data_IF_789784759170
#
_entry.id   IF_789784759170
#
_cell.length_a   1.000
_cell.length_b   1.000
_cell.length_c   1.000
_cell.angle_alpha   90.00
_cell.angle_beta   90.00
_cell.angle_gamma   90.00
#
_symmetry.space_group_name_H-M   'P 1'
#
loop_
_entity.id
_entity.type
_entity.pdbx_description
1 polymer ?
#
# COMPACT_ATOMS: atom_id res chain seq x y z
N UNK A 1 -3.06 -28.99 -11.01
CA UNK A 1 -2.25 -29.88 -10.52
C UNK A 1 -2.01 -30.82 -9.82
N UNK A 2 -0.82 -31.53 -9.80
CA UNK A 2 -0.85 -32.89 -8.61
C UNK A 2 -0.71 -32.36 -7.31
N UNK A 3 -1.36 -33.22 -6.24
CA UNK A 3 -1.20 -32.46 -4.54
C UNK A 3 0.54 -32.49 -4.37
N UNK A 4 1.37 -33.58 -4.94
CA UNK A 4 2.66 -33.10 -4.68
C UNK A 4 3.55 -32.18 -5.60
N UNK A 5 3.07 -31.42 -6.24
CA UNK A 5 3.53 -30.56 -7.15
C UNK A 5 2.88 -28.70 -6.24
N UNK A 6 1.76 -28.72 -6.05
CA UNK A 6 1.12 -27.64 -4.99
C UNK A 6 2.19 -27.58 -3.60
N UNK A 7 2.73 -28.33 -2.58
CA UNK A 7 3.16 -28.76 -1.76
C UNK A 7 4.59 -28.33 -1.45
N UNK A 8 5.24 -28.43 -3.01
CA UNK A 8 6.63 -28.37 -3.42
C UNK A 8 6.65 -27.06 -3.86
N UNK A 9 5.95 -26.02 -5.11
CA UNK A 9 5.64 -25.15 -5.05
C UNK A 9 5.42 -24.02 -4.13
N UNK A 10 4.56 -24.12 -3.26
CA UNK A 10 4.19 -23.62 -1.82
C UNK A 10 5.44 -23.33 -1.15
N UNK A 11 6.25 -24.70 -0.65
CA UNK A 11 7.28 -24.22 0.53
C UNK A 11 8.46 -24.22 -0.25
N UNK A 12 8.48 -24.00 -1.75
CA UNK A 12 9.60 -23.16 -2.65
C UNK A 12 9.42 -21.49 -2.27
N UNK A 13 8.19 -20.87 -2.52
CA UNK A 13 7.73 -19.42 -3.30
C UNK A 13 7.12 -18.86 -1.93
N UNK A 14 6.39 -19.93 -1.16
CA UNK A 14 5.57 -19.22 -0.20
C UNK A 14 5.75 -18.84 1.15
N UNK A 15 6.52 -17.71 1.87
CA UNK A 15 6.61 -17.91 3.04
C UNK A 15 5.41 -17.04 3.65
N UNK A 16 4.54 -17.87 4.73
CA UNK A 16 3.86 -17.81 6.07
C UNK A 16 4.19 -16.62 6.64
N UNK A 17 3.39 -15.61 7.25
CA UNK A 17 4.42 -14.45 8.16
C UNK A 17 2.99 -14.23 8.73
N UNK A 18 3.14 -14.45 10.37
CA UNK A 18 2.41 -13.67 11.47
C UNK A 18 2.51 -12.34 10.98
N UNK A 19 0.99 -11.55 11.07
CA UNK A 19 0.93 -10.15 11.28
C UNK A 19 0.15 -9.92 12.78
N UNK A 20 -0.01 -8.51 13.10
CA UNK A 20 -0.24 -8.07 14.48
C UNK A 20 -1.33 -6.74 13.07
N UNK A 21 -2.58 -7.31 13.39
CA UNK A 21 -3.55 -6.00 13.00
C UNK A 21 -3.72 -4.78 13.12
N UNK A 22 -2.96 -4.83 14.52
CA UNK A 22 -3.11 -3.37 15.05
C UNK A 22 -2.24 -2.47 14.65
N UNK A 23 -1.18 -3.15 14.97
CA UNK A 23 0.10 -2.05 14.45
C UNK A 23 0.83 -2.81 13.09
N UNK A 24 0.30 -3.64 12.05
CA UNK A 24 0.75 -3.23 10.90
C UNK A 24 2.23 -4.59 11.09
N UNK A 25 2.58 -5.06 12.23
CA UNK A 25 4.00 -5.56 12.10
C UNK A 25 3.95 -7.21 12.02
N UNK A 26 4.83 -7.85 11.44
CA UNK A 26 5.21 -9.19 12.09
C UNK A 26 5.23 -9.67 13.26
N UNK A 27 5.06 -10.49 13.73
CA UNK A 27 5.09 -11.31 15.32
C UNK A 27 6.26 -12.10 14.81
N UNK A 28 7.64 -11.71 15.69
CA UNK A 28 8.63 -12.48 15.70
C UNK A 28 8.36 -14.11 16.37
N UNK A 29 9.32 -15.33 15.64
CA UNK A 29 9.20 -16.56 16.02
C UNK A 29 8.47 -17.42 15.04
N UNK A 30 8.91 -18.33 15.58
CA UNK A 30 7.96 -19.66 14.68
C UNK A 30 6.41 -19.39 15.36
N UNK A 31 5.73 -19.53 14.12
CA UNK A 31 3.78 -18.97 13.94
C UNK A 31 3.18 -20.64 13.25
N UNK A 32 3.86 -21.47 13.09
CA UNK A 32 3.73 -22.72 12.35
C UNK A 32 2.77 -22.84 12.83
N UNK A 33 1.96 -23.04 14.28
CA UNK A 33 1.04 -23.26 14.83
C UNK A 33 -0.14 -22.52 15.43
N UNK A 34 -0.10 -21.53 14.62
CA UNK A 34 -1.08 -20.63 14.59
C UNK A 34 -2.83 -21.25 14.23
N UNK A 35 -3.66 -20.80 14.93
CA UNK A 35 -5.19 -21.48 14.68
C UNK A 35 -5.72 -20.13 14.83
N UNK A 36 -6.34 -20.13 13.54
CA UNK A 36 -7.39 -18.18 13.62
C UNK A 36 -8.64 -19.24 14.39
N UNK A 37 -9.02 -20.26 14.52
CA UNK A 37 -10.39 -20.49 14.64
C UNK A 37 -10.01 -20.42 16.11
N UNK A 38 -9.39 -21.33 16.76
CA UNK A 38 -8.72 -20.98 18.70
C UNK A 38 -8.70 -19.56 18.96
N UNK A 39 -7.87 -18.62 18.11
CA UNK A 39 -7.92 -17.71 18.38
C UNK A 39 -9.44 -16.54 18.55
N UNK A 40 -10.11 -16.95 17.59
CA UNK A 40 -11.37 -15.86 17.44
C UNK A 40 -12.01 -16.23 18.39
N UNK A 41 -12.36 -17.48 19.52
CA UNK A 41 -12.57 -17.72 20.70
C UNK A 41 -12.67 -17.20 21.98
N UNK A 42 -11.03 -16.56 22.03
CA UNK A 42 -10.33 -16.21 22.76
C UNK A 42 -10.40 -14.69 23.00
N UNK A 43 -11.11 -14.16 24.22
CA UNK A 43 -11.17 -12.60 23.87
C UNK A 43 -9.53 -12.02 24.72
N UNK A 44 -8.72 -12.80 24.75
CA UNK A 44 -6.69 -12.06 24.57
C UNK A 44 -6.94 -12.00 23.24
N UNK A 45 -7.41 -12.55 22.31
CA UNK A 45 -6.39 -13.10 21.12
C UNK A 45 -7.50 -12.35 19.98
N UNK A 46 -8.50 -11.88 20.24
CA UNK A 46 -9.37 -11.42 19.11
C UNK A 46 -10.24 -10.35 19.74
N UNK A 47 -10.79 -9.21 19.16
CA UNK A 47 -11.33 -8.31 19.41
C UNK A 47 -13.10 -8.52 18.94
N UNK A 48 -14.08 -8.27 19.86
CA UNK A 48 -15.64 -8.22 19.61
C UNK A 48 -16.17 -6.96 18.95
N UNK A 49 -16.46 -6.25 17.64
CA UNK A 49 -16.43 -5.69 16.59
C UNK A 49 -17.47 -4.89 17.06
N UNK A 50 -17.85 -3.27 17.20
CA UNK A 50 -18.94 -2.77 17.92
C UNK A 50 -19.93 -2.92 16.25
N UNK A 51 -21.32 -2.72 16.63
CA UNK A 51 -22.13 -2.54 15.36
C UNK A 51 -21.76 -1.75 14.02
N UNK A 52 -20.75 -0.18 14.42
CA UNK A 52 -20.67 0.54 13.34
C UNK A 52 -19.08 0.28 12.63
N UNK A 53 -18.23 -0.50 13.44
CA UNK A 53 -17.50 -0.97 12.82
C UNK A 53 -17.33 -2.74 12.28
N UNK A 54 -18.01 -3.44 11.96
CA UNK A 54 -18.52 -4.55 11.78
C UNK A 54 -19.27 -4.63 10.42
N UNK A 55 -18.44 -3.50 9.59
CA UNK A 55 -19.08 -3.23 8.27
C UNK A 55 -19.12 -4.61 7.73
N UNK A 56 -18.24 -5.71 7.74
CA UNK A 56 -18.20 -7.30 7.13
C UNK A 56 -19.15 -7.44 7.67
N UNK A 57 -19.50 -7.85 8.95
CA UNK A 57 -21.01 -8.30 9.64
C UNK A 57 -19.98 -10.14 9.75
N UNK A 58 -18.54 -9.72 10.44
CA UNK A 58 -17.95 -11.34 11.23
C UNK A 58 -17.73 -11.00 12.40
N UNK A 59 -18.44 -10.02 13.18
CA UNK A 59 -18.75 -9.80 14.50
C UNK A 59 -17.30 -9.99 15.62
N UNK A 60 -16.71 -10.84 14.98
CA UNK A 60 -14.88 -10.59 15.94
C UNK A 60 -14.28 -10.55 14.74
N UNK A 61 -12.78 -10.39 15.15
CA UNK A 61 -11.81 -10.19 14.66
C UNK A 61 -10.56 -10.78 15.46
N UNK A 62 -9.76 -11.55 14.66
CA UNK A 62 -8.51 -12.06 15.79
C UNK A 62 -7.64 -10.75 15.84
N UNK A 63 -6.39 -10.61 16.99
CA UNK A 63 -5.91 -9.55 17.07
C UNK A 63 -4.58 -9.89 15.95
N UNK A 64 -4.42 -10.89 15.17
CA UNK A 64 -3.15 -11.29 14.40
C UNK A 64 -3.96 -12.65 13.33
N UNK A 65 -3.29 -12.47 12.13
CA UNK A 65 -3.93 -13.13 11.33
C UNK A 65 -2.41 -13.40 9.98
N UNK A 66 -2.33 -14.79 9.59
CA UNK A 66 -1.70 -15.24 8.69
C UNK A 66 -1.86 -14.75 7.07
N UNK A 67 -0.61 -14.17 6.86
CA UNK A 67 -0.57 -13.78 5.58
C UNK A 67 0.87 -14.46 4.73
N UNK A 68 0.58 -14.39 3.27
CA UNK A 68 1.46 -15.16 2.65
C UNK A 68 2.29 -14.34 1.70
N UNK A 69 3.33 -14.36 1.56
CA UNK A 69 4.40 -13.31 0.70
C UNK A 69 5.23 -14.68 -0.09
N UNK A 70 4.64 -14.25 -1.33
CA UNK A 70 5.54 -14.61 -2.77
C UNK A 70 6.57 -14.49 -2.87
N UNK A 71 7.94 -15.06 -2.80
CA UNK A 71 9.22 -14.48 -3.63
C UNK A 71 9.55 -15.37 -4.49
N UNK A 72 10.36 -14.79 -5.20
CA UNK A 72 10.84 -14.85 -6.53
C UNK A 72 12.51 -16.00 -6.70
N UNK A 73 13.32 -16.56 -7.37
CA UNK A 73 14.24 -16.91 -6.89
C UNK A 73 15.17 -16.65 -6.40
N UNK A 74 15.22 -15.14 -6.92
CA UNK A 74 15.88 -14.59 -6.03
C UNK A 74 15.91 -14.07 -4.27
N UNK A 75 15.04 -13.97 -3.68
CA UNK A 75 14.45 -14.42 -2.73
C UNK A 75 13.48 -12.56 -1.81
N UNK A 76 13.45 -11.91 -3.32
CA UNK A 76 12.75 -11.01 -2.53
C UNK A 76 11.13 -11.06 -3.00
N UNK A 77 10.35 -10.47 -2.30
CA UNK A 77 8.84 -10.61 -2.45
C UNK A 77 8.28 -10.10 -3.63
N UNK A 78 7.48 -10.81 -4.16
CA UNK A 78 6.79 -10.45 -5.87
C UNK A 78 5.63 -9.82 -5.31
N UNK A 79 4.35 -10.69 -4.49
CA UNK A 79 3.68 -10.68 -4.00
C UNK A 79 3.22 -10.95 -2.65
N UNK A 80 1.89 -10.50 -2.41
CA UNK A 80 1.43 -10.34 -0.66
C UNK A 80 0.11 -10.87 -1.08
N UNK A 81 -0.25 -12.30 -0.39
CA UNK A 81 -1.51 -12.60 -0.53
C UNK A 81 -2.14 -12.45 1.30
N UNK A 82 -3.67 -11.93 1.04
CA UNK A 82 -4.14 -11.33 2.39
C UNK A 82 -5.15 -12.23 2.44
N UNK A 83 -5.85 -13.02 3.76
CA UNK A 83 -7.28 -13.82 3.84
C UNK A 83 -8.00 -12.46 4.15
N UNK A 84 -9.29 -12.58 3.44
CA UNK A 84 -10.57 -11.92 3.95
C UNK A 84 -11.78 -12.54 3.67
N UNK A 85 -12.20 -11.52 4.71
CA UNK A 85 -13.35 -12.23 4.70
C UNK A 85 -15.10 -11.43 5.23
N UNK A 86 -16.19 -12.00 4.82
CA UNK A 86 -17.15 -10.95 5.59
C UNK A 86 -18.87 -11.54 4.66
N UNK A 87 -19.43 -11.34 5.52
CA UNK A 87 -20.74 -11.42 5.57
C UNK A 87 -21.38 -11.68 3.73
N UNK A 88 -21.47 -12.64 3.01
CA UNK A 88 -22.54 -13.30 1.91
C UNK A 88 -23.92 -12.48 2.57
N UNK A 89 -25.29 -12.90 1.67
CA UNK A 89 -26.47 -13.60 2.12
C UNK A 89 -26.89 -14.12 3.20
N UNK A 90 -25.96 -15.60 2.10
CA UNK A 90 -26.37 -17.06 3.18
C UNK A 90 -25.37 -17.61 4.06
N UNK A 91 -24.26 -16.97 3.62
CA UNK A 91 -22.92 -17.60 4.66
C UNK A 91 -21.76 -16.24 4.55
N UNK A 92 -20.97 -16.50 5.84
CA UNK A 92 -19.64 -16.14 5.42
C UNK A 92 -18.86 -16.54 4.01
N UNK A 93 -17.93 -15.42 3.56
CA UNK A 93 -17.55 -15.75 2.34
C UNK A 93 -16.26 -15.25 2.82
N UNK A 94 -15.30 -16.16 2.07
CA UNK A 94 -13.96 -16.51 2.34
C UNK A 94 -13.20 -16.07 1.08
N UNK A 95 -12.03 -15.25 1.30
CA UNK A 95 -11.34 -15.38 -0.57
C UNK A 95 -9.48 -14.81 0.21
N UNK A 96 -8.80 -15.05 -0.64
CA UNK A 96 -7.37 -14.89 -1.05
C UNK A 96 -7.55 -13.12 -1.98
N UNK A 97 -6.83 -12.14 -1.23
CA UNK A 97 -6.57 -11.46 -2.37
C UNK A 97 -4.69 -11.18 -2.40
N UNK A 98 -4.50 -11.12 -3.89
CA UNK A 98 -2.84 -11.13 -4.34
C UNK A 98 -2.69 -10.03 -4.70
N UNK A 99 -1.96 -9.02 -3.83
CA UNK A 99 -1.08 -7.58 -4.40
C UNK A 99 -0.13 -8.26 -4.66
N UNK A 100 0.54 -6.90 -5.87
CA UNK A 100 1.84 -6.32 -6.32
C UNK A 100 3.10 -6.45 -4.92
N UNK A 101 3.98 -6.44 -4.62
CA UNK A 101 5.13 -5.58 -4.18
C UNK A 101 4.84 -4.28 -3.60
N UNK A 102 4.02 -3.59 -4.36
CA UNK A 102 3.63 -2.20 -3.90
C UNK A 102 2.74 -2.02 -2.48
N UNK A 103 2.04 -3.26 -2.41
CA UNK A 103 0.92 -3.34 -1.45
C UNK A 103 -0.18 -2.70 -2.12
N UNK A 104 -0.99 -2.23 -3.15
CA UNK A 104 -1.74 -1.53 -3.96
C UNK A 104 -2.77 -2.33 -5.12
N UNK A 105 -1.70 -2.88 -6.11
CA UNK A 105 -1.80 -2.79 -7.10
C UNK A 105 -2.77 -4.65 -7.14
N UNK A 106 -3.34 -4.79 -7.44
CA UNK A 106 -4.20 -6.70 -7.16
C UNK A 106 -3.62 -7.23 -8.12
N UNK A 107 -3.17 -8.47 -8.37
CA UNK A 107 -2.64 -9.59 -9.51
C UNK A 107 -3.94 -10.86 -9.09
N UNK A 108 -4.79 -10.52 -8.20
CA UNK A 108 -5.90 -12.11 -8.26
C UNK A 108 -6.81 -11.92 -7.09
N UNK A 109 -8.01 -12.11 -7.16
CA UNK A 109 -8.97 -12.24 -6.04
C UNK A 109 -9.40 -13.58 -6.58
N UNK A 110 -9.58 -14.63 -5.47
CA UNK A 110 -10.27 -16.02 -4.94
C UNK A 110 -10.76 -16.20 -3.92
N UNK A 111 -12.29 -16.75 -4.32
CA UNK A 111 -13.18 -16.50 -3.30
C UNK A 111 -13.09 -18.50 -2.66
N UNK A 112 -12.54 -18.58 -1.91
CA UNK A 112 -12.23 -20.14 -1.58
C UNK A 112 -13.06 -21.15 -0.98
N UNK A 113 -14.33 -20.34 0.04
CA UNK A 113 -15.24 -20.84 0.75
C UNK A 113 -16.71 -19.83 0.75
N UNK A 114 -17.66 -20.28 0.02
CA UNK A 114 -18.89 -19.35 0.41
C UNK A 114 -20.23 -20.77 0.09
N UNK A 115 -21.43 -19.95 0.56
CA UNK A 115 -22.85 -20.47 0.65
C UNK A 115 -23.80 -19.55 -0.18
N UNK A 116 -23.00 -18.86 -1.02
CA UNK A 116 -24.11 -18.15 -1.88
C UNK A 116 -24.78 -18.73 -2.68
N UNK A 117 -25.68 -18.52 -3.48
CA UNK A 117 -26.31 -19.02 -4.62
C UNK A 117 -26.03 -19.49 -6.15
N UNK A 118 -25.16 -20.99 -6.47
CA UNK A 118 -25.17 -20.96 -7.92
C UNK A 118 -25.65 -19.93 -8.81
N UNK A 119 -24.79 -18.90 -9.30
CA UNK A 119 -25.85 -18.41 -10.62
C UNK A 119 -26.14 -17.23 -10.53
N UNK A 120 -26.24 -16.55 -8.96
CA UNK A 120 -26.28 -15.57 -8.84
C UNK A 120 -25.06 -14.74 -7.75
N UNK A 121 -25.18 -14.88 -6.59
CA UNK A 121 -23.97 -14.53 -5.43
C UNK A 121 -22.87 -15.75 -5.29
N UNK A 122 -23.43 -16.68 -6.32
CA UNK A 122 -22.09 -17.50 -6.40
C UNK A 122 -21.04 -17.07 -7.57
N UNK A 123 -21.56 -16.26 -8.39
CA UNK A 123 -20.41 -15.68 -9.56
C UNK A 123 -19.07 -14.95 -8.73
N UNK A 124 -19.27 -14.40 -7.86
CA UNK A 124 -17.76 -14.13 -7.10
C UNK A 124 -16.31 -15.25 -7.50
N UNK A 125 -17.12 -16.86 -7.70
CA UNK A 125 -15.94 -17.44 -8.21
C UNK A 125 -16.12 -17.53 -9.96
N UNK A 126 -17.18 -16.89 -11.06
CA UNK A 126 -16.75 -17.02 -12.24
C UNK A 126 -15.76 -16.32 -12.71
N UNK A 127 -14.65 -16.68 -13.38
CA UNK A 127 -13.38 -16.33 -14.02
C UNK A 127 -13.68 -15.42 -14.98
N UNK A 128 -14.42 -14.88 -15.40
CA UNK A 128 -14.66 -13.70 -15.83
C UNK A 128 -14.47 -12.41 -15.02
N UNK A 129 -15.16 -12.55 -13.98
CA UNK A 129 -15.61 -11.34 -12.70
C UNK A 129 -14.16 -11.43 -11.79
N UNK A 130 -13.33 -12.39 -11.30
CA UNK A 130 -12.44 -12.50 -11.13
C UNK A 130 -10.96 -11.96 -11.99
N UNK A 131 -11.16 -11.91 -12.60
CA UNK A 131 -10.45 -11.19 -13.55
C UNK A 131 -10.55 -9.71 -13.81
N UNK A 132 -11.16 -9.05 -13.37
CA UNK A 132 -11.64 -7.60 -13.51
C UNK A 132 -10.97 -6.79 -12.46
N UNK A 133 -10.67 -7.42 -11.84
CA UNK A 133 -9.66 -7.49 -10.18
C UNK A 133 -8.18 -6.99 -10.68
N UNK A 134 -7.40 -8.10 -11.75
CA UNK A 134 -6.18 -7.87 -12.17
C UNK A 134 -5.96 -6.14 -12.17
N UNK A 135 -4.84 -5.55 -11.84
CA UNK A 135 -4.86 -4.18 -12.43
C UNK A 135 -5.20 -3.03 -11.42
N UNK A 136 -6.18 -3.80 -10.81
CA UNK A 136 -6.90 -2.55 -9.51
C UNK A 136 -6.17 -2.51 -8.69
N UNK A 137 -6.76 -0.69 -8.10
CA UNK A 137 -5.45 -0.25 -6.79
C UNK A 137 -6.95 -0.25 -5.97
N UNK A 138 -6.27 -0.83 -4.65
CA UNK A 138 -7.05 -1.16 -3.03
C UNK A 138 -7.59 0.26 -2.70
N UNK A 139 -6.40 1.38 -3.08
CA UNK A 139 -6.39 2.68 -2.11
C UNK A 139 -6.61 3.93 -2.79
N UNK A 140 -6.78 4.81 -3.15
CA UNK A 140 -6.56 6.00 -3.61
C UNK A 140 -5.25 6.37 -2.94
N UNK A 141 -4.92 8.11 -3.89
CA UNK A 141 -3.76 8.60 -3.32
C UNK A 141 -3.40 9.11 -2.11
N UNK A 142 -4.60 9.50 -1.70
CA UNK A 142 -4.68 9.45 -0.20
C UNK A 142 -4.71 8.29 0.82
N UNK A 143 -4.42 7.27 0.64
CA UNK A 143 -4.29 5.94 1.14
C UNK A 143 -5.75 5.39 1.78
N UNK A 144 -6.60 5.99 1.54
CA UNK A 144 -7.72 5.70 2.07
C UNK A 144 -8.76 4.20 0.63
N UNK A 145 -9.43 3.38 1.48
CA UNK A 145 -9.79 2.44 0.69
C UNK A 145 -10.96 3.05 -0.52
N UNK A 146 -10.64 2.41 -1.53
CA UNK A 146 -11.07 3.17 -2.96
C UNK A 146 -11.62 2.04 -3.68
N UNK A 147 -11.62 0.78 -3.86
CA UNK A 147 -12.45 -0.02 -4.44
C UNK A 147 -13.65 0.26 -4.13
N UNK A 148 -14.49 0.03 -5.29
CA UNK A 148 -15.91 -0.18 -5.48
C UNK A 148 -16.64 -1.21 -6.65
N UNK A 149 -17.63 -1.76 -5.82
CA UNK A 149 -18.54 -2.92 -6.88
C UNK A 149 -19.82 -1.78 -7.30
N UNK A 150 -19.48 -1.79 -8.46
CA UNK A 150 -20.23 -0.66 -9.34
C UNK A 150 -21.54 -1.63 -9.54
N UNK A 151 -22.76 -1.72 -9.66
CA UNK A 151 -24.30 -1.73 -9.96
C UNK A 151 -24.10 -1.46 -11.54
N UNK A 152 -24.71 -2.52 -12.15
CA UNK A 152 -24.46 -2.10 -13.70
C UNK A 152 -23.36 -1.57 -14.33
N UNK A 153 -22.31 -2.22 -13.93
CA UNK A 153 -20.92 -2.21 -14.24
C UNK A 153 -19.90 -0.78 -14.10
N UNK A 154 -18.83 -1.20 -14.02
CA UNK A 154 -17.55 -0.37 -13.83
C UNK A 154 -17.28 0.45 -14.86
N UNK A 155 -16.88 1.87 -14.97
CA UNK A 155 -16.39 2.24 -16.17
C UNK A 155 -15.17 1.50 -17.07
N UNK A 156 -15.37 1.63 -18.17
CA UNK A 156 -13.53 1.40 -19.09
C UNK A 156 -12.47 2.27 -18.33
N UNK A 157 -11.19 1.65 -17.87
CA UNK A 157 -10.90 2.38 -17.32
C UNK A 157 -11.02 2.98 -15.47
N UNK A 158 -11.91 2.35 -15.20
CA UNK A 158 -12.23 3.04 -13.59
C UNK A 158 -10.77 1.60 -12.71
N UNK A 159 -9.53 2.31 -12.40
CA UNK A 159 -9.00 1.79 -11.61
C UNK A 159 -9.54 1.51 -10.43
N UNK A 160 -10.37 1.23 -9.73
CA UNK A 160 -11.49 1.16 -8.31
C UNK A 160 -12.29 0.60 -8.53
N UNK A 161 -13.05 0.58 -9.47
CA UNK A 161 -14.50 0.13 -10.01
C UNK A 161 -14.34 -1.54 -10.53
N UNK A 162 -15.28 -2.25 -9.84
CA UNK A 162 -15.42 -3.52 -10.09
C UNK A 162 -16.91 -3.98 -10.57
N UNK A 163 -16.85 -4.90 -11.57
CA UNK A 163 -18.62 -4.93 -11.46
C UNK A 163 -19.58 -5.75 -10.54
N UNK A 164 -20.56 -5.13 -10.10
CA UNK A 164 -21.52 -5.43 -9.42
C UNK A 164 -21.98 -6.76 -10.12
N UNK A 165 -21.94 -8.06 -9.26
CA UNK A 165 -23.11 -9.36 -10.03
C UNK A 165 -24.48 -8.92 -10.10
N UNK A 166 -24.64 -9.22 -11.47
CA UNK A 166 -25.88 -9.22 -11.60
C UNK A 166 -27.30 -9.98 -11.46
N UNK A 167 -28.45 -9.66 -10.41
CA UNK A 167 -29.42 -9.89 -9.85
C UNK A 167 -28.95 -10.73 -8.40
N UNK A 168 -27.57 -10.32 -7.91
CA UNK A 168 -26.91 -10.46 -6.79
C UNK A 168 -26.08 -8.59 -6.08
N UNK A 169 -26.87 -8.04 -5.74
CA UNK A 169 -26.59 -7.23 -5.08
C UNK A 169 -26.30 -6.90 -3.80
N UNK A 170 -26.86 -7.82 -3.02
CA UNK A 170 -26.47 -8.17 -1.64
C UNK A 170 -25.47 -8.61 -0.91
N UNK A 171 -24.78 -10.07 -2.30
CA UNK A 171 -23.77 -10.56 -2.37
C UNK A 171 -22.60 -9.51 -2.60
N UNK A 172 -23.06 -8.48 -3.59
CA UNK A 172 -22.38 -8.04 -4.23
C UNK A 172 -21.58 -6.85 -2.80
N UNK A 173 -22.46 -6.29 -2.17
CA UNK A 173 -22.53 -5.67 -0.95
C UNK A 173 -21.83 -5.87 0.05
N UNK A 174 -21.79 -7.29 0.24
CA UNK A 174 -21.41 -8.02 1.15
C UNK A 174 -19.66 -8.17 0.44
N UNK A 175 -19.39 -8.44 -0.87
CA UNK A 175 -18.14 -8.12 -1.11
C UNK A 175 -17.84 -6.70 -0.71
N UNK A 176 -18.09 -5.61 -1.42
CA UNK A 176 -18.31 -4.54 -0.88
C UNK A 176 -17.61 -4.00 0.66
N UNK A 177 -18.41 -4.35 1.54
CA UNK A 177 -18.11 -4.54 3.01
C UNK A 177 -17.04 -5.48 3.56
N UNK A 178 -16.71 -6.32 2.50
CA UNK A 178 -15.08 -7.09 2.82
C UNK A 178 -14.10 -6.21 2.77
N UNK A 179 -14.01 -5.45 1.55
CA UNK A 179 -12.96 -4.74 1.17
C UNK A 179 -13.04 -3.59 2.22
N UNK A 180 -14.25 -2.61 2.42
CA UNK A 180 -13.99 -1.74 3.18
C UNK A 180 -13.33 -1.95 4.52
N UNK A 181 -13.98 -2.75 5.00
CA UNK A 181 -13.48 -3.63 6.62
C UNK A 181 -11.79 -3.76 6.70
N UNK A 182 -11.33 -4.92 5.21
CA UNK A 182 -10.17 -5.73 5.39
C UNK A 182 -9.04 -4.17 5.16
N UNK A 183 -9.38 -3.43 4.23
CA UNK A 183 -8.55 -2.38 3.98
C UNK A 183 -8.59 -0.95 5.12
N UNK A 184 -9.34 -0.99 5.74
CA UNK A 184 -9.75 0.11 7.06
C UNK A 184 -8.57 -0.39 7.82
N UNK A 185 -8.81 0.68 9.14
CA UNK A 185 -7.92 0.53 10.65
C UNK A 185 -7.74 -0.48 11.18
N UNK A 186 -9.30 -1.05 11.22
CA UNK A 186 -9.04 -2.62 11.90
C UNK A 186 -9.08 -3.91 11.07
N UNK A 187 -8.18 -4.00 10.20
CA UNK A 187 -7.63 -4.32 8.55
C UNK A 187 -6.23 -4.57 8.60
N UNK A 188 -6.13 -4.93 7.29
CA UNK A 188 -4.63 -5.13 6.60
C UNK A 188 -4.13 -3.16 6.46
N UNK A 189 -5.24 -2.01 6.98
CA UNK A 189 -4.64 -0.80 6.58
C UNK A 189 -3.21 -0.56 6.66
N UNK A 190 -3.10 -0.65 8.16
CA UNK A 190 -1.88 -0.27 8.68
C UNK A 190 -0.29 -1.00 8.08
N UNK A 191 -0.68 -2.23 7.63
CA UNK A 191 0.18 -2.53 7.01
C UNK A 191 0.26 -2.41 5.78
N UNK A 192 -0.54 -2.69 5.04
CA UNK A 192 -0.43 -2.12 3.18
C UNK A 192 -0.04 -0.34 3.68
N UNK A 193 -0.51 0.63 4.51
CA UNK A 193 0.08 1.88 4.57
C UNK A 193 1.80 2.41 4.54
N UNK A 194 2.48 0.57 5.20
CA UNK A 194 3.59 0.80 5.21
C UNK A 194 4.06 0.55 4.14
N UNK A 195 3.59 -0.44 3.46
CA UNK A 195 4.66 -1.12 2.76
C UNK A 195 4.31 0.11 1.15
N UNK A 196 3.24 0.86 1.22
CA UNK A 196 3.46 2.06 0.30
C UNK A 196 4.06 3.19 0.94
N UNK A 197 4.65 3.47 2.06
CA UNK A 197 5.65 4.55 2.52
C UNK A 197 6.68 3.93 2.20
N UNK A 198 7.11 2.50 2.14
CA UNK A 198 8.42 2.07 2.36
C UNK A 198 9.46 1.91 0.93
N UNK A 199 8.76 2.01 -0.38
CA UNK A 199 8.78 2.03 -1.57
C UNK A 199 10.00 3.02 -1.90
N UNK A 200 9.73 4.22 -1.52
CA UNK A 200 10.66 5.17 -1.64
C UNK A 200 12.16 4.85 -0.87
N UNK A 201 11.81 4.38 0.49
CA UNK A 201 13.45 4.15 1.78
C UNK A 201 14.00 3.02 1.17
N UNK A 202 13.06 1.84 0.90
CA UNK A 202 14.06 0.96 0.21
C UNK A 202 14.71 0.69 -1.17
N UNK A 203 14.41 1.80 -1.95
CA UNK A 203 15.38 2.25 -3.28
C UNK A 203 16.63 2.97 -3.03
N UNK A 204 16.42 4.14 -2.56
CA UNK A 204 17.36 4.93 -1.86
C UNK A 204 18.55 5.10 -0.37
N UNK A 205 17.87 3.73 -0.01
CA UNK A 205 19.59 3.31 1.33
C UNK A 205 20.29 2.37 0.94
N UNK A 206 20.70 2.29 -0.58
CA UNK A 206 21.44 1.59 -0.67
C UNK A 206 22.96 2.00 -0.19
N UNK A 207 23.07 3.62 -0.35
CA UNK A 207 24.06 4.66 0.15
C UNK A 207 23.81 5.39 1.32
N UNK A 208 24.73 5.67 2.33
CA UNK A 208 24.44 6.95 2.89
C UNK A 208 24.30 8.29 2.41
N UNK A 209 25.17 8.11 1.38
CA UNK A 209 25.41 9.82 0.97
C UNK A 209 24.12 9.98 -0.42
N UNK A 210 23.50 8.89 -0.98
CA UNK A 210 22.36 9.28 -1.94
C UNK A 210 21.47 9.46 -0.78
N UNK A 211 20.86 8.76 0.39
CA UNK A 211 19.99 9.00 1.46
C UNK A 211 19.99 10.46 1.96
N UNK A 212 21.05 10.89 1.68
CA UNK A 212 21.14 12.43 2.43
C UNK A 212 20.82 13.60 1.60
N UNK A 213 21.00 13.30 0.12
CA UNK A 213 21.51 14.16 -1.30
C UNK A 213 19.47 14.05 -1.15
N UNK A 214 19.25 12.88 -1.54
CA UNK A 214 17.63 12.74 -1.55
C UNK A 214 16.87 13.13 -0.45
N UNK A 215 17.17 13.30 0.71
CA UNK A 215 16.44 14.13 1.73
C UNK A 215 16.63 15.42 1.88
N UNK A 216 17.94 16.30 1.12
CA UNK A 216 17.82 17.61 0.61
C UNK A 216 16.67 17.95 0.01
N UNK A 217 16.70 17.03 -1.14
CA UNK A 217 16.07 17.41 -2.34
C UNK A 217 14.46 17.05 -2.03
N UNK A 218 14.43 16.15 -1.29
CA UNK A 218 12.41 15.88 -1.11
C UNK A 218 12.13 16.91 -0.53
N UNK A 219 13.36 17.28 0.51
CA UNK A 219 12.64 18.51 1.31
C UNK A 219 12.04 19.88 0.90
N UNK A 220 12.99 20.29 0.27
CA UNK A 220 12.92 21.55 -0.35
C UNK A 220 11.44 21.22 -1.53
N UNK A 221 11.81 20.39 -2.22
CA UNK A 221 10.40 19.66 -3.16
C UNK A 221 8.89 19.68 -2.58
N UNK A 222 9.20 19.14 -1.55
CA UNK A 222 7.66 18.78 -0.61
C UNK A 222 7.28 20.12 -0.08
N UNK A 223 8.40 21.10 0.64
CA UNK A 223 8.23 22.34 1.22
C UNK A 223 7.30 23.56 0.02
N UNK A 224 8.37 23.42 -1.39
CA UNK A 224 8.02 24.35 -1.90
C UNK A 224 6.69 24.05 -3.10
N UNK A 225 6.46 22.43 -3.07
CA UNK A 225 4.99 22.00 -3.60
C UNK A 225 4.15 22.59 -3.51
N UNK A 226 3.99 21.99 -1.99
CA UNK A 226 2.95 22.17 -0.77
C UNK A 226 2.72 23.88 -0.90
N UNK A 227 3.81 24.79 -0.73
CA UNK A 227 3.74 26.35 -0.82
C UNK A 227 2.88 26.92 -2.16
N UNK A 228 3.27 26.21 -3.56
CA UNK A 228 2.63 26.84 -4.53
C UNK A 228 1.05 26.14 -5.02
N UNK A 229 1.32 24.88 -4.64
CA UNK A 229 -0.22 24.06 -4.57
C UNK A 229 -1.22 25.23 -3.91
N UNK A 230 -1.05 25.03 -2.13
CA UNK A 230 -1.54 26.16 -1.66
C UNK A 230 -2.28 27.66 -2.00
N UNK A 231 -0.93 27.82 -2.71
CA UNK A 231 -1.07 29.73 -3.44
C UNK A 231 -2.16 29.70 -4.47
N UNK A 232 -2.25 28.46 -5.68
CA UNK A 232 -3.61 28.50 -6.60
C UNK A 232 -4.58 27.33 -6.59
N UNK A 233 -4.69 26.56 -5.20
CA UNK A 233 -5.76 25.58 -4.82
C UNK A 233 -6.82 26.20 -5.03
N UNK A 234 -7.32 27.38 -5.28
CA UNK A 234 -8.60 28.19 -5.53
C UNK A 234 -9.13 27.99 -6.88
N UNK A 235 -8.01 27.87 -7.50
CA UNK A 235 -7.99 27.62 -9.46
C UNK A 235 -7.94 25.99 -9.92
N UNK A 236 -7.45 25.17 -8.99
CA UNK A 236 -7.47 23.56 -9.34
C UNK A 236 -9.46 23.06 -9.24
N UNK A 237 -9.38 22.16 -10.42
CA UNK A 237 -11.03 21.70 -10.22
C UNK A 237 -10.48 20.22 -9.88
N UNK A 238 -11.72 19.88 -9.22
CA UNK A 238 -11.68 19.05 -8.68
C UNK A 238 -11.61 17.73 -9.18
N UNK A 239 -11.34 17.60 -10.67
CA UNK A 239 -12.15 16.50 -11.64
C UNK A 239 -10.49 16.23 -12.05
N UNK A 240 -9.29 17.27 -12.36
CA UNK A 240 -8.03 17.29 -12.84
C UNK A 240 -6.80 17.06 -11.69
N UNK A 241 -6.67 17.78 -10.23
CA UNK A 241 -6.74 18.41 -9.15
C UNK A 241 -4.88 17.71 -9.18
N UNK A 242 -5.13 16.32 -8.73
CA UNK A 242 -3.77 14.58 -9.48
C UNK A 242 -2.96 15.13 -10.62
N UNK A 243 -3.27 15.47 -11.83
CA UNK A 243 -2.77 16.04 -12.82
C UNK A 243 -1.95 17.27 -12.81
N UNK A 244 -2.96 18.39 -12.11
CA UNK A 244 -1.80 19.93 -11.75
C UNK A 244 -0.96 19.75 -10.82
N UNK A 245 -1.19 18.76 -9.75
CA UNK A 245 0.00 19.09 -8.65
C UNK A 245 0.98 17.93 -9.14
N UNK A 246 0.52 17.15 -9.54
CA UNK A 246 1.29 16.05 -10.19
C UNK A 246 2.44 16.79 -11.44
N UNK A 247 1.94 18.12 -11.91
CA UNK A 247 2.96 18.88 -13.07
C UNK A 247 3.72 19.54 -12.07
N UNK A 248 3.17 20.45 -11.12
CA UNK A 248 3.74 21.20 -10.46
C UNK A 248 4.95 20.61 -9.59
N UNK A 249 4.88 19.68 -8.70
CA UNK A 249 5.96 18.89 -8.48
C UNK A 249 6.96 18.09 -9.45
N UNK A 250 6.56 18.20 -10.66
CA UNK A 250 7.14 17.57 -11.96
C UNK A 250 8.21 18.86 -12.07
N UNK A 251 7.51 20.00 -12.14
CA UNK A 251 8.50 20.87 -12.70
C UNK A 251 9.77 21.38 -11.74
N UNK A 252 9.01 21.26 -10.30
CA UNK A 252 10.15 21.70 -9.31
C UNK A 252 11.26 20.85 -9.05
N UNK A 253 10.78 19.26 -9.46
CA UNK A 253 12.20 18.14 -9.10
C UNK A 253 12.86 18.58 -10.51
N UNK A 254 12.70 19.00 -11.41
CA UNK A 254 13.11 19.47 -13.19
C UNK A 254 13.71 20.31 -12.76
N UNK A 255 13.52 21.53 -11.86
CA UNK A 255 14.34 22.90 -11.82
C UNK A 255 15.28 22.21 -11.09
N UNK A 256 15.21 21.41 -9.56
CA UNK A 256 16.07 20.88 -8.71
C UNK A 256 17.26 19.90 -9.60
N UNK A 257 17.01 19.59 -10.37
CA UNK A 257 18.06 18.18 -11.11
C UNK A 257 18.39 19.59 -11.98
N UNK A 258 18.53 20.75 -12.31
CA UNK A 258 19.14 21.36 -13.25
C UNK A 258 20.17 21.97 -12.31
N UNK A 259 19.58 22.08 -11.49
CA UNK A 259 20.66 23.08 -9.74
C UNK A 259 21.45 22.19 -9.47
N UNK A 260 21.52 20.86 -9.41
CA UNK A 260 22.45 19.54 -8.97
C UNK A 260 23.70 19.50 -10.02
N UNK A 261 22.79 19.18 -11.39
CA UNK A 261 23.77 18.84 -12.53
C UNK A 261 24.33 20.12 -12.41
N UNK A 262 24.43 21.39 -11.81
CA UNK A 262 25.53 22.98 -12.07
C UNK A 262 26.93 22.26 -11.07
N UNK A 263 26.14 21.99 -9.76
CA UNK A 263 27.33 22.05 -8.59
C UNK A 263 28.00 20.77 -8.18
N UNK A 264 27.15 19.48 -8.81
CA UNK A 264 27.87 18.43 -8.53
C UNK A 264 27.60 17.00 -9.37
N UNK A 265 28.28 17.56 -10.91
CA UNK A 265 28.16 16.21 -11.96
C UNK A 265 27.99 15.25 -11.58
N UNK A 266 29.36 14.17 -10.67
CA UNK A 266 29.60 13.14 -10.73
C UNK A 266 28.46 12.85 -9.66
N UNK A 267 27.31 13.21 -8.82
CA UNK A 267 26.56 13.37 -8.29
C UNK A 267 25.11 12.95 -9.25
N UNK A 268 25.02 13.80 -10.09
CA UNK A 268 24.00 13.89 -11.14
C UNK A 268 24.01 13.23 -11.90
N UNK A 269 24.71 11.96 -12.43
CA UNK A 269 24.86 11.03 -12.41
C UNK A 269 24.12 9.99 -12.51
N UNK A 270 24.33 9.61 -10.95
CA UNK A 270 23.34 8.65 -10.38
C UNK A 270 22.07 9.39 -9.92
N UNK A 271 21.82 10.50 -10.21
CA UNK A 271 20.45 11.11 -9.51
C UNK A 271 19.25 11.47 -11.02
N UNK A 272 19.80 10.72 -11.65
CA UNK A 272 18.92 10.72 -13.34
C UNK A 272 17.45 9.69 -12.76
N UNK A 273 17.74 8.63 -12.10
CA UNK A 273 17.05 7.73 -10.86
C UNK A 273 16.53 8.06 -10.17
N UNK A 274 16.74 9.27 -9.60
CA UNK A 274 16.11 9.72 -8.43
C UNK A 274 15.47 10.47 -8.44
N UNK A 275 15.47 11.46 -9.62
CA UNK A 275 14.17 12.57 -10.03
C UNK A 275 12.98 11.93 -10.31
N UNK A 276 13.17 11.20 -11.10
CA UNK A 276 11.55 9.93 -11.29
C UNK A 276 11.00 9.44 -9.66
N UNK A 277 12.35 8.88 -8.63
CA UNK A 277 11.45 8.77 -7.50
C UNK A 277 10.87 9.71 -6.85
N UNK A 278 11.47 11.05 -6.75
CA UNK A 278 10.84 12.21 -6.03
C UNK A 278 9.41 12.63 -6.80
N UNK A 279 9.87 13.04 -7.91
CA UNK A 279 8.21 13.09 -8.95
C UNK A 279 7.11 11.85 -8.26
N UNK A 280 7.31 10.90 -8.45
CA UNK A 280 6.73 9.60 -7.62
C UNK A 280 6.49 9.68 -6.42
N UNK A 281 7.10 10.33 -5.63
CA UNK A 281 7.03 10.21 -4.14
C UNK A 281 5.89 10.26 -3.50
N UNK A 282 5.44 9.12 -2.56
CA UNK A 282 4.01 9.67 -1.75
C UNK A 282 3.78 10.13 -1.21
N UNK A 283 4.81 10.74 -0.48
CA UNK A 283 4.90 11.81 0.71
C UNK A 283 4.77 13.38 0.13
N UNK A 284 5.72 13.89 -0.94
CA UNK A 284 5.18 14.59 -1.66
C UNK A 284 3.75 15.19 -2.39
N UNK A 285 3.31 14.17 -2.98
CA UNK A 285 1.93 14.20 -3.46
C UNK A 285 0.81 13.82 -2.12
N UNK A 286 1.26 13.28 -1.19
CA UNK A 286 0.61 13.10 0.04
C UNK A 286 0.38 14.09 0.79
N UNK A 287 1.10 15.14 1.45
CA UNK A 287 1.26 16.30 1.73
C UNK A 287 0.22 17.22 0.58
N UNK A 288 0.43 17.18 -0.05
CA UNK A 288 0.31 18.37 -1.26
C UNK A 288 -1.39 18.14 -1.19
N UNK A 289 -2.26 16.90 -1.18
CA UNK A 289 -3.63 17.10 -1.57
C UNK A 289 -4.17 16.79 0.00
N UNK A 290 -3.85 16.15 0.83
CA UNK A 290 -4.43 16.11 2.46
C UNK A 290 -4.57 17.19 3.15
N UNK A 291 -3.03 18.44 3.20
CA UNK A 291 -2.59 19.09 4.01
C UNK A 291 -2.90 20.53 2.95
N UNK A 292 -1.48 20.49 1.56
CA UNK A 292 -1.40 22.49 0.94
C UNK A 292 -3.10 22.75 0.49
N UNK A 293 -3.85 21.56 -0.01
CA UNK A 293 -5.38 22.13 -0.55
C UNK A 293 -6.09 22.75 0.36
N UNK A 294 -5.98 22.46 1.85
CA UNK A 294 -6.82 22.91 2.40
C UNK A 294 -6.26 24.28 3.87
N UNK A 295 -5.29 24.35 3.78
CA UNK A 295 -4.33 25.19 4.87
C UNK A 295 -3.90 26.19 3.94
N UNK A 296 -3.15 27.18 4.37
CA UNK A 296 -2.65 28.38 4.01
C UNK A 296 -1.18 28.33 3.55
N UNK A 297 -0.53 29.33 2.77
CA UNK A 297 0.73 28.94 1.56
C UNK A 297 1.71 28.65 3.16
N UNK A 298 1.59 29.24 3.88
CA UNK A 298 3.27 29.63 4.91
C UNK A 298 3.31 28.49 5.92
N UNK A 299 1.51 28.32 6.44
CA UNK A 299 1.52 26.81 7.20
C UNK A 299 1.66 25.30 6.34
N UNK A 300 1.80 25.35 4.63
CA UNK A 300 1.77 24.30 3.66
C UNK A 300 3.02 23.97 3.80
N UNK A 301 3.49 25.89 3.72
CA UNK A 301 5.27 25.34 3.70
C UNK A 301 6.11 25.08 4.61
N UNK A 302 5.38 25.35 6.06
CA UNK A 302 6.57 24.69 7.29
C UNK A 302 5.81 23.10 7.36
N UNK A 303 4.67 22.67 7.23
CA UNK A 303 4.10 21.35 6.96
C UNK A 303 5.31 20.46 5.88
N UNK A 304 5.26 21.05 4.96
CA UNK A 304 6.27 20.25 3.82
C UNK A 304 7.81 20.12 4.62
N UNK A 305 8.39 21.49 4.92
CA UNK A 305 9.22 21.07 5.15
C UNK A 305 9.63 19.80 7.05
N UNK A 306 8.62 19.84 7.59
CA UNK A 306 8.40 18.86 8.80
C UNK A 306 8.40 17.61 8.44
N UNK A 307 7.56 17.22 7.42
CA UNK A 307 7.54 16.28 7.22
C UNK A 307 8.65 15.37 6.12
N UNK A 308 9.14 16.63 5.35
CA UNK A 308 10.12 16.32 4.45
C UNK A 308 11.30 15.54 5.48
N UNK A 309 11.74 16.83 6.18
CA UNK A 309 12.96 16.32 7.21
C UNK A 309 12.22 15.10 8.30
N UNK A 310 11.33 15.00 8.81
CA UNK A 310 10.87 13.77 9.44
C UNK A 310 11.33 12.44 8.53
N UNK A 311 10.97 12.27 7.62
CA UNK A 311 11.05 11.31 6.41
C UNK A 311 12.58 11.07 6.53
N UNK A 312 13.51 12.40 6.19
CA UNK A 312 14.60 12.26 5.86
C UNK A 312 15.54 11.59 7.06
N UNK A 313 14.66 12.01 8.35
CA UNK A 313 15.57 10.94 9.34
C UNK A 313 15.74 9.74 9.43
N UNK A 314 14.31 8.88 8.89
CA UNK A 314 13.86 7.54 8.58
C UNK A 314 15.14 7.31 7.76
N UNK A 315 15.37 8.08 6.73
CA UNK A 315 16.03 7.47 5.49
C UNK A 315 18.03 7.57 5.99
N UNK A 316 17.99 8.18 6.34
CA UNK A 316 19.50 8.30 7.08
C UNK A 316 19.39 7.69 7.67
N UNK A 317 18.75 7.14 8.74
CA UNK A 317 19.20 6.13 10.08
C UNK A 317 18.81 4.38 9.28
N UNK A 318 17.61 4.51 7.92
CA UNK A 318 17.71 3.45 7.68
C UNK A 318 18.96 2.73 7.03
N UNK A 319 19.71 4.12 6.19
CA UNK A 319 20.65 3.57 5.13
C UNK A 319 22.00 3.90 6.13
N UNK A 320 22.08 4.37 7.15
CA UNK A 320 23.48 4.04 7.74
C UNK A 320 23.36 2.93 8.48
N UNK A 321 22.31 1.71 8.87
CA UNK A 321 22.25 1.28 9.29
C UNK A 321 22.53 -0.15 8.36
N UNK A 322 22.28 0.15 7.29
CA UNK A 322 22.17 -1.00 6.14
C UNK A 322 24.00 -0.78 5.66
N UNK A 323 24.07 -0.03 5.33
CA UNK A 323 25.83 0.03 5.10
C UNK A 323 26.23 -0.59 5.79
N UNK A 324 26.30 0.56 7.52
CA UNK A 324 27.61 -0.29 8.49
C UNK A 324 27.08 -2.17 8.26
N UNK A 325 25.67 -2.45 8.09
CA UNK A 325 25.96 -4.27 8.29
C UNK A 325 25.91 -4.67 6.94
N UNK A 326 25.69 -3.82 6.17
CA UNK A 326 25.63 -4.49 4.57
C UNK A 326 26.78 -4.93 4.10
N UNK A 327 27.60 -3.46 3.97
CA UNK A 327 28.76 -3.97 3.29
C UNK A 327 30.19 -3.28 4.10
N UNK A 328 29.95 -3.35 5.95
CA UNK A 328 31.34 -2.77 6.60
C UNK A 328 31.63 -1.58 6.31
N UNK A 329 31.44 -0.75 5.71
CA UNK A 329 31.97 0.74 4.96
C UNK A 329 30.82 1.85 5.56
N UNK A 330 31.32 2.81 5.69
CA UNK A 330 30.46 4.61 6.25
C UNK A 330 31.39 5.53 5.44
N UNK A 331 30.60 5.89 4.52
CA UNK A 331 31.05 6.93 3.59
C UNK A 331 32.63 6.64 2.81
N UNK A 332 32.06 5.00 2.01
CA UNK A 332 33.58 4.64 1.62
C UNK A 332 34.64 4.07 2.25
N UNK A 333 34.10 4.65 3.76
CA UNK A 333 35.49 5.10 4.37
C UNK A 333 35.43 3.33 5.14
N UNK A 334 36.01 1.57 5.47
CA UNK A 334 36.33 0.58 5.97
C UNK A 334 35.97 1.16 7.72
N UNK A 335 34.82 0.97 7.84
CA UNK A 335 34.73 0.87 9.92
C UNK A 335 34.73 -0.68 10.71
N UNK A 336 34.13 -1.32 9.83
CA UNK A 336 34.41 -2.81 10.60
C UNK A 336 35.33 -4.13 9.54
#
# INVERSE_FOLDING_TARGET
MPSGQVRATFTKYIETRLLDLKSGEFVPGDNSEFDLAAALRSDAKSIALPAEKDIAGIRRRSNQVEIFLVRDDAGAVRNIILPINGSGVWAMMYAFVALDADGNTVRGLSFYRHGETPGLGGEIQNPHWRAQWVGKQLFDEQGNPAIRIVHGGARPGDVHGVDGLSGATLTSNGVQNTFNFWLGDHGFGPFLQRILGVCSALAVTTKLETALVMTLALTLVTAFSSFFISLIRHHIPNSVRIIVQMTIIASLVIVVDQFLRTYAYEISKQLSVFVGLIITNCIVMGRAEAYAMKSPPIESFMDGIGNGLGYGVILVLVGFLRELIGSGNLFDIPVL
#
